data_IF_203464096990
#
_entry.id   IF_203464096990
#
_cell.length_a   1.000
_cell.length_b   1.000
_cell.length_c   1.000
_cell.angle_alpha   90.00
_cell.angle_beta   90.00
_cell.angle_gamma   90.00
#
_symmetry.space_group_name_H-M   'P 1'
#
loop_
_entity.id
_entity.type
_entity.pdbx_description
1 polymer ?
#
# COMPACT_ATOMS: atom_id res chain seq x y z
N UNK A 1 -25.14 -1.82 10.46
CA UNK A 1 -24.17 -2.88 11.05
C UNK A 1 -23.04 -2.53 10.38
N UNK A 2 -22.00 -3.42 11.27
CA UNK A 2 -20.35 -3.14 10.40
C UNK A 2 -20.18 -4.22 9.74
N UNK A 3 -19.23 -3.72 8.83
CA UNK A 3 -18.42 -4.47 7.74
C UNK A 3 -17.94 -5.80 8.42
N UNK A 4 -18.47 -6.61 7.97
CA UNK A 4 -18.18 -8.41 8.55
C UNK A 4 -16.37 -8.68 8.13
N UNK A 5 -16.06 -9.08 9.15
CA UNK A 5 -14.49 -9.25 9.36
C UNK A 5 -14.20 -9.84 7.82
N UNK A 6 -14.61 -11.40 7.69
CA UNK A 6 -14.60 -12.39 6.64
C UNK A 6 -14.42 -11.11 5.01
N UNK A 7 -15.64 -10.16 4.84
CA UNK A 7 -15.04 -9.01 3.94
C UNK A 7 -14.19 -8.45 3.88
N UNK A 8 -13.84 -7.79 4.69
CA UNK A 8 -12.53 -7.52 4.92
C UNK A 8 -11.59 -8.11 4.98
N UNK A 9 -11.24 -9.31 5.32
CA UNK A 9 -10.06 -10.34 4.88
C UNK A 9 -10.32 -10.34 3.61
N UNK A 10 -11.20 -10.99 2.59
CA UNK A 10 -11.36 -10.82 1.31
C UNK A 10 -10.90 -9.47 0.83
N UNK A 11 -11.27 -8.46 0.94
CA UNK A 11 -10.85 -7.41 0.23
C UNK A 11 -9.26 -7.74 -0.06
N UNK A 12 -8.61 -7.22 1.38
CA UNK A 12 -7.19 -7.43 1.59
C UNK A 12 -6.41 -8.07 0.61
N UNK A 13 -6.69 -9.79 0.75
CA UNK A 13 -6.49 -10.97 -0.23
C UNK A 13 -6.57 -10.44 -1.47
N UNK A 14 -7.75 -10.27 -1.95
CA UNK A 14 -7.81 -10.06 -3.01
C UNK A 14 -7.01 -9.05 -4.02
N UNK A 15 -6.66 -7.66 -2.93
CA UNK A 15 -5.94 -6.69 -3.56
C UNK A 15 -4.49 -6.89 -3.46
N UNK A 16 -4.20 -7.81 -2.77
CA UNK A 16 -2.57 -8.03 -2.54
C UNK A 16 -2.52 -8.79 -3.76
N UNK A 17 -3.32 -9.98 -4.04
CA UNK A 17 -3.74 -10.81 -5.34
C UNK A 17 -3.38 -10.17 -6.45
N UNK A 18 -3.95 -9.36 -6.66
CA UNK A 18 -4.37 -8.40 -7.89
C UNK A 18 -3.31 -7.58 -7.88
N UNK A 19 -2.31 -7.08 -7.27
CA UNK A 19 -0.97 -6.49 -7.26
C UNK A 19 -0.32 -7.38 -7.50
N UNK A 20 0.10 -8.70 -6.60
CA UNK A 20 0.67 -9.74 -7.59
C UNK A 20 1.01 -10.30 -8.88
N UNK A 21 -1.03 -9.84 -9.32
CA UNK A 21 -0.71 -10.25 -10.67
C UNK A 21 -0.26 -9.51 -11.93
N UNK A 22 -0.07 -8.01 -11.09
CA UNK A 22 0.24 -6.85 -11.93
C UNK A 22 1.57 -7.44 -12.06
N UNK A 23 1.90 -6.80 -13.48
CA UNK A 23 3.47 -6.50 -13.91
C UNK A 23 4.56 -5.52 -13.61
N UNK A 24 4.80 -5.84 -12.47
CA UNK A 24 5.75 -4.12 -12.22
C UNK A 24 6.91 -4.12 -12.00
N UNK A 25 7.90 -3.42 -13.35
CA UNK A 25 8.89 -3.25 -13.23
C UNK A 25 10.23 -2.88 -12.50
N UNK A 26 11.23 -3.72 -12.09
CA UNK A 26 11.91 -4.01 -10.53
C UNK A 26 11.09 -4.53 -9.26
N UNK A 27 10.23 -4.75 -9.49
CA UNK A 27 9.08 -5.17 -8.30
C UNK A 27 9.05 -7.32 -8.18
N UNK A 28 8.50 -7.80 -7.43
CA UNK A 28 7.59 -8.85 -7.80
C UNK A 28 6.39 -8.95 -8.14
N UNK A 29 6.35 -10.08 -9.43
CA UNK A 29 5.01 -10.91 -9.39
C UNK A 29 5.23 -11.96 -10.07
N UNK A 30 3.58 -12.48 -10.49
CA UNK A 30 3.77 -13.51 -11.07
C UNK A 30 4.43 -13.90 -12.18
N UNK A 31 4.73 -12.72 -12.86
CA UNK A 31 5.64 -12.89 -13.99
C UNK A 31 7.14 -12.86 -13.76
N UNK A 32 7.78 -12.27 -12.69
CA UNK A 32 8.71 -12.40 -12.40
C UNK A 32 9.12 -11.92 -11.03
N UNK A 33 10.17 -12.69 -10.24
CA UNK A 33 10.66 -12.66 -9.14
C UNK A 33 11.88 -12.28 -9.16
N UNK A 34 11.83 -11.39 -8.21
CA UNK A 34 13.14 -10.54 -7.56
C UNK A 34 13.78 -10.49 -5.82
N UNK A 35 14.93 -10.17 -5.71
CA UNK A 35 15.47 -10.13 -4.39
C UNK A 35 15.43 -10.89 -3.41
N UNK A 36 15.37 -11.95 -3.63
CA UNK A 36 15.10 -13.35 -3.31
C UNK A 36 13.93 -13.36 -2.11
N UNK A 37 12.71 -12.91 -3.09
CA UNK A 37 11.70 -13.12 -2.60
C UNK A 37 10.62 -13.71 -3.62
N UNK A 38 9.72 -14.58 -3.25
CA UNK A 38 9.38 -15.38 -4.23
C UNK A 38 7.69 -14.95 -4.30
N UNK A 39 6.72 -15.33 -5.07
CA UNK A 39 5.42 -14.33 -4.66
C UNK A 39 4.67 -15.51 -4.24
N UNK A 40 4.88 -16.63 -3.37
CA UNK A 40 4.66 -17.44 -2.37
C UNK A 40 4.87 -16.98 -1.07
N UNK A 41 6.04 -16.12 -0.91
CA UNK A 41 6.32 -15.67 0.60
C UNK A 41 5.37 -14.22 0.75
N UNK A 42 4.52 -13.41 -0.65
CA UNK A 42 4.14 -12.43 -0.32
C UNK A 42 2.51 -13.07 -0.22
N UNK A 43 2.24 -13.88 -0.82
CA UNK A 43 0.62 -14.64 -0.48
C UNK A 43 0.25 -15.24 0.91
N UNK A 44 1.63 -15.85 1.59
CA UNK A 44 1.84 -16.19 2.88
C UNK A 44 1.87 -14.86 4.07
N UNK A 45 2.55 -13.97 3.31
CA UNK A 45 2.53 -12.73 4.35
C UNK A 45 1.12 -12.61 3.98
N UNK A 46 0.62 -11.95 3.25
CA UNK A 46 -0.67 -11.67 3.36
C UNK A 46 -2.29 -12.23 4.20
N UNK A 47 -1.75 -13.66 4.21
CA UNK A 47 -2.61 -14.52 4.52
C UNK A 47 -2.76 -14.55 6.48
N UNK A 48 -1.14 -14.80 6.65
CA UNK A 48 -0.98 -14.40 7.96
C UNK A 48 -0.98 -13.01 8.59
N UNK A 49 -0.87 -11.95 7.80
CA UNK A 49 -1.42 -10.65 8.31
C UNK A 49 -2.77 -9.69 8.39
N UNK A 50 -3.24 -10.57 7.52
CA UNK A 50 -4.84 -10.05 7.51
C UNK A 50 -5.46 -10.56 8.66
N UNK A 51 -5.70 -11.85 9.14
CA UNK A 51 -6.63 -11.75 10.64
C UNK A 51 -6.62 -10.68 11.44
N UNK A 52 -5.17 -10.25 11.89
CA UNK A 52 -4.71 -9.10 12.60
C UNK A 52 -5.01 -7.73 12.24
N UNK A 53 -4.91 -7.47 11.04
CA UNK A 53 -5.69 -5.75 10.44
C UNK A 53 -6.96 -6.28 10.50
N UNK A 54 -7.50 -6.94 10.08
CA UNK A 54 -9.31 -7.23 10.23
C UNK A 54 -9.85 -7.27 11.75
N UNK A 55 -8.94 -7.36 12.94
CA UNK A 55 -9.53 -7.65 13.80
C UNK A 55 -10.07 -6.26 14.60
N UNK A 56 -11.28 -5.87 14.76
CA UNK A 56 -11.80 -4.54 15.50
C UNK A 56 -11.62 -4.33 16.97
N UNK A 57 -10.48 -5.72 17.80
CA UNK A 57 -10.35 -5.24 19.19
C UNK A 57 -8.88 -4.84 19.30
N UNK A 58 -7.95 -4.74 18.31
CA UNK A 58 -7.12 -4.18 18.63
C UNK A 58 -6.86 -2.47 17.55
N UNK A 59 -6.73 -2.20 18.97
CA UNK A 59 -5.35 -0.21 18.46
C UNK A 59 -4.98 -0.46 17.12
N UNK A 60 -4.83 0.66 16.27
CA UNK A 60 -4.08 1.25 15.26
C UNK A 60 -2.40 0.47 15.23
N UNK A 61 -2.05 0.47 16.25
CA UNK A 61 -0.26 0.07 16.49
C UNK A 61 -0.10 -1.20 16.64
N UNK A 62 -1.32 -1.77 17.56
CA UNK A 62 -1.62 -3.24 17.92
C UNK A 62 -1.90 -4.20 16.66
N UNK A 63 -2.23 -3.41 15.56
CA UNK A 63 -2.75 -4.42 14.16
C UNK A 63 -1.32 -4.36 13.22
N UNK A 64 -0.95 -3.12 13.20
CA UNK A 64 0.44 -2.79 12.82
C UNK A 64 1.46 -4.05 13.61
N UNK A 65 1.97 -4.17 14.74
CA UNK A 65 2.66 -5.23 15.43
C UNK A 65 2.23 -6.77 15.24
N UNK A 66 1.23 -6.83 15.52
CA UNK A 66 1.01 -8.14 15.46
C UNK A 66 0.61 -9.04 13.63
N UNK A 67 0.30 -8.12 13.02
CA UNK A 67 0.21 -8.34 11.49
C UNK A 67 1.44 -8.20 11.10
N UNK A 68 3.01 -7.52 11.45
CA UNK A 68 4.10 -7.95 11.27
C UNK A 68 4.73 -8.97 11.64
N UNK A 69 4.31 -8.96 13.38
CA UNK A 69 4.77 -10.36 13.89
C UNK A 69 4.42 -11.72 13.08
N UNK A 70 2.79 -11.65 12.83
CA UNK A 70 2.35 -12.69 12.44
C UNK A 70 3.40 -13.30 10.82
N UNK A 71 3.60 -12.25 9.92
CA UNK A 71 4.31 -12.28 8.63
C UNK A 71 5.91 -12.75 9.11
N UNK A 72 6.36 -12.44 10.25
CA UNK A 72 7.72 -12.90 10.71
C UNK A 72 7.63 -14.35 10.73
N UNK A 73 6.76 -15.20 11.55
CA UNK A 73 6.85 -16.41 11.47
C UNK A 73 6.73 -16.97 10.44
N UNK A 74 5.73 -16.52 9.19
CA UNK A 74 5.73 -17.11 8.39
C UNK A 74 6.90 -17.30 7.03
N UNK A 75 7.44 -16.20 7.26
CA UNK A 75 8.75 -15.70 6.14
C UNK A 75 9.76 -15.11 6.98
N UNK A 76 11.10 -15.82 6.33
CA UNK A 76 11.75 -15.01 6.62
C UNK A 76 12.68 -13.82 6.81
N UNK A 77 11.97 -13.43 5.62
CA UNK A 77 12.66 -11.60 5.27
C UNK A 77 10.82 -11.04 5.18
N UNK A 78 11.46 -9.38 4.98
CA UNK A 78 10.43 -8.32 4.96
C UNK A 78 9.28 -8.32 3.95
N UNK A 79 8.66 -8.84 3.28
CA UNK A 79 7.85 -8.77 2.47
C UNK A 79 6.56 -7.48 2.27
N UNK A 80 5.98 -7.22 3.53
CA UNK A 80 4.74 -6.53 3.17
C UNK A 80 4.52 -5.41 4.65
N UNK A 81 6.11 -5.36 5.00
CA UNK A 81 6.02 -4.01 6.58
C UNK A 81 4.84 -2.85 5.87
N UNK A 82 5.44 -2.47 4.37
CA UNK A 82 4.36 -1.20 3.94
C UNK A 82 3.29 -1.36 3.59
N UNK A 83 2.74 -2.48 2.92
CA UNK A 83 1.42 -3.29 3.05
C UNK A 83 0.83 -2.44 4.17
N UNK A 84 1.33 -3.50 5.36
CA UNK A 84 0.61 -3.44 6.68
C UNK A 84 -0.05 -2.15 7.34
N UNK A 85 1.62 -0.79 7.16
CA UNK A 85 1.86 -0.18 7.65
C UNK A 85 0.47 0.79 6.86
N UNK A 86 -0.31 0.69 5.51
CA UNK A 86 -0.63 1.49 4.98
C UNK A 86 -2.42 0.99 5.10
N UNK A 87 -2.73 -0.47 5.52
CA UNK A 87 -3.70 -1.63 5.48
C UNK A 87 -4.47 -0.96 6.34
N UNK A 88 -3.65 -1.11 7.95
CA UNK A 88 -4.17 -0.77 9.13
C UNK A 88 -4.95 0.34 9.55
N UNK A 89 -4.68 1.52 8.63
CA UNK A 89 -5.26 2.45 9.17
C UNK A 89 -6.62 2.56 8.07
N UNK A 90 -6.46 2.01 6.91
CA UNK A 90 -7.75 2.00 6.35
C UNK A 90 -8.69 0.96 6.92
N UNK A 91 -8.40 -0.28 7.37
CA UNK A 91 -9.41 -1.12 8.04
C UNK A 91 -9.69 -0.50 9.45
N UNK A 92 -9.06 0.25 10.16
CA UNK A 92 -9.47 1.01 11.28
C UNK A 92 -10.52 2.15 11.02
N UNK A 93 -10.34 3.16 9.85
CA UNK A 93 -11.29 3.76 9.30
C UNK A 93 -12.41 3.19 9.25
N UNK A 94 -12.88 2.04 8.21
CA UNK A 94 -13.85 1.38 7.68
C UNK A 94 -14.49 0.74 9.36
N UNK A 95 -14.02 0.11 10.12
CA UNK A 95 -14.96 -0.49 11.74
C UNK A 95 -14.97 0.99 12.19
N UNK A 96 -14.37 1.98 12.10
CA UNK A 96 -15.01 2.92 12.93
C UNK A 96 -15.50 4.52 12.24
N UNK A 97 -15.90 3.81 10.90
CA UNK A 97 -16.97 4.68 10.13
C UNK A 97 -18.20 4.99 10.14
N UNK A 98 -18.64 6.57 10.56
CA UNK A 98 -19.60 6.75 11.24
C UNK A 98 -20.82 7.39 10.03
N UNK A 99 -21.69 7.50 10.30
CA UNK A 99 -22.81 7.95 9.17
C UNK A 99 -22.58 8.92 8.29
N UNK A 100 -22.48 9.00 7.12
CA UNK A 100 -22.52 10.52 6.03
C UNK A 100 -20.64 10.31 6.07
N UNK A 101 -20.06 9.93 6.60
CA UNK A 101 -18.61 9.65 6.46
C UNK A 101 -18.36 9.04 5.34
N UNK A 102 -17.42 9.69 4.72
CA UNK A 102 -16.78 8.90 3.32
C UNK A 102 -15.33 8.00 3.95
N UNK A 103 -14.59 7.06 3.33
CA UNK A 103 -14.01 6.46 4.00
C UNK A 103 -12.52 7.16 4.10
N UNK A 104 -12.15 8.25 3.61
CA UNK A 104 -10.88 9.35 3.48
C UNK A 104 -11.48 10.10 4.86
N UNK A 105 -12.58 10.50 4.99
CA UNK A 105 -13.23 11.40 6.38
C UNK A 105 -12.56 10.66 7.42
N UNK A 106 -13.20 9.51 7.62
CA UNK A 106 -12.83 8.13 8.62
C UNK A 106 -11.66 8.23 8.71
N UNK A 107 -10.55 7.86 7.60
CA UNK A 107 -9.25 7.61 7.55
C UNK A 107 -8.54 8.69 8.19
N UNK A 108 -8.94 10.31 7.71
CA UNK A 108 -8.61 11.63 8.64
C UNK A 108 -8.60 11.43 10.17
N UNK A 109 -9.64 11.08 10.29
CA UNK A 109 -10.26 11.22 11.97
C UNK A 109 -9.57 9.87 12.38
N UNK A 110 -8.87 8.62 12.28
CA UNK A 110 -8.07 8.00 13.06
C UNK A 110 -6.84 8.28 12.83
N UNK A 111 -6.36 8.68 12.05
CA UNK A 111 -4.92 9.34 11.71
C UNK A 111 -4.54 10.34 13.32
N UNK A 112 -5.45 11.64 12.77
CA UNK A 112 -5.80 12.09 14.12
C UNK A 112 -5.61 11.86 15.65
N UNK A 113 -6.41 10.57 15.48
CA UNK A 113 -6.38 10.27 16.78
C UNK A 113 -5.57 9.28 17.37
N UNK A 114 -4.62 9.37 16.48
CA UNK A 114 -3.45 7.72 16.96
C UNK A 114 -2.69 8.23 18.05
N UNK A 115 -2.58 7.95 19.06
CA UNK A 115 -1.57 8.00 19.90
C UNK A 115 0.11 7.41 20.26
N UNK A 116 0.44 8.00 21.28
CA UNK A 116 1.99 7.27 21.83
C UNK A 116 1.99 5.87 21.84
N UNK A 117 1.21 5.21 22.33
CA UNK A 117 0.76 3.96 22.69
C UNK A 117 1.17 3.17 21.11
N UNK A 118 0.19 3.80 20.06
CA UNK A 118 0.37 3.42 18.32
C UNK A 118 1.42 3.68 18.21
N UNK A 119 2.36 4.58 18.18
CA UNK A 119 3.75 4.97 17.67
C UNK A 119 4.69 3.84 18.17
N UNK A 120 4.92 3.34 19.48
CA UNK A 120 5.42 2.58 20.34
C UNK A 120 5.33 0.91 19.55
N UNK A 121 4.30 0.87 19.57
CA UNK A 121 3.82 -0.56 18.72
C UNK A 121 4.18 -0.76 16.99
N UNK A 122 3.76 0.46 16.61
CA UNK A 122 4.38 0.56 15.16
C UNK A 122 6.07 0.36 15.67
N UNK A 123 6.87 1.26 16.06
CA UNK A 123 8.16 1.02 15.83
C UNK A 123 8.96 -0.38 16.38
N UNK A 124 8.21 -1.07 17.27
CA UNK A 124 8.13 -2.45 17.31
C UNK A 124 7.98 -3.33 16.19
N UNK A 125 6.96 -2.85 15.74
CA UNK A 125 6.62 -3.30 14.12
C UNK A 125 7.94 -3.27 13.16
N UNK A 126 8.54 -2.02 12.79
CA UNK A 126 9.48 -1.50 12.63
C UNK A 126 11.11 -2.68 12.45
N UNK A 127 11.57 -2.13 14.31
CA UNK A 127 12.37 -3.08 14.45
C UNK A 127 12.10 -4.48 14.45
N UNK A 128 11.16 -5.40 14.09
CA UNK A 128 10.64 -6.55 14.15
C UNK A 128 11.48 -6.77 12.43
N UNK A 129 10.29 -6.08 11.61
CA UNK A 129 10.74 -5.96 10.79
C UNK A 129 12.07 -6.09 9.45
N UNK A 130 12.68 -5.15 10.26
CA UNK A 130 14.22 -4.60 9.86
C UNK A 130 14.69 -4.43 8.51
N UNK A 131 13.14 -3.41 7.65
CA UNK A 131 13.57 -2.96 6.81
C UNK A 131 14.67 -2.57 6.03
N UNK A 132 15.27 -3.24 4.97
CA UNK A 132 16.55 -2.25 4.44
C UNK A 132 16.94 -0.80 4.20
N UNK A 133 17.99 -0.52 4.54
CA UNK A 133 18.10 1.07 4.26
C UNK A 133 17.72 2.10 5.15
N UNK A 134 16.69 1.25 6.25
CA UNK A 134 15.73 2.95 7.26
C UNK A 134 17.35 3.43 8.24
N UNK A 135 18.47 3.54 7.95
CA UNK A 135 19.32 4.86 9.04
C UNK A 135 19.16 5.01 9.82
N UNK A 136 19.73 6.36 10.51
CA UNK A 136 19.44 7.07 11.52
C UNK A 136 18.93 7.84 11.62
N UNK A 137 17.49 8.19 12.52
CA UNK A 137 16.96 9.64 12.54
C UNK A 137 17.33 10.92 13.65
N UNK A 138 17.74 11.78 13.28
CA UNK A 138 18.12 12.95 14.58
C UNK A 138 16.92 12.93 15.57
N UNK A 139 15.66 12.71 15.23
CA UNK A 139 14.28 12.89 15.99
C UNK A 139 13.35 11.32 15.88
N UNK A 140 12.90 11.15 16.72
CA UNK A 140 11.86 10.46 16.88
C UNK A 140 12.20 8.90 16.24
N UNK A 141 13.84 8.27 16.16
CA UNK A 141 14.40 7.54 15.74
C UNK A 141 13.89 6.09 16.51
N UNK A 142 13.26 5.17 15.37
CA UNK A 142 12.74 3.32 15.99
C UNK A 142 13.73 3.06 16.81
N UNK A 143 14.33 3.10 16.72
CA UNK A 143 15.31 2.27 17.93
C UNK A 143 15.33 2.92 19.06
N UNK A 144 14.40 4.40 19.24
CA UNK A 144 14.62 4.96 20.36
C UNK A 144 12.31 4.40 20.86
N UNK A 145 12.75 4.73 22.27
CA UNK A 145 11.07 4.89 22.79
C UNK A 145 10.28 6.13 22.12
N UNK A 146 9.09 5.87 21.63
CA UNK A 146 8.57 7.42 20.83
C UNK A 146 8.25 8.63 22.43
N UNK A 147 8.20 9.68 22.10
CA UNK A 147 7.66 10.63 22.93
C UNK A 147 6.52 11.32 22.56
N UNK A 148 6.02 10.52 21.30
CA UNK A 148 4.78 11.72 20.07
C UNK A 148 4.17 10.85 20.06
N UNK A 149 3.08 11.33 19.50
CA UNK A 149 1.96 10.05 18.56
C UNK A 149 2.42 9.66 17.50
N UNK A 150 1.57 8.76 17.23
CA UNK A 150 2.13 8.02 15.50
C UNK A 150 1.91 9.15 14.41
N UNK A 151 0.93 9.80 14.47
CA UNK A 151 0.89 10.72 13.39
C UNK A 151 2.00 12.14 13.53
N UNK A 152 2.45 12.45 14.67
CA UNK A 152 3.69 13.62 14.93
C UNK A 152 4.71 12.50 14.30
N UNK A 153 4.88 11.55 14.66
CA UNK A 153 6.37 10.41 14.28
C UNK A 153 6.24 10.19 12.91
N UNK A 154 5.30 10.41 12.10
CA UNK A 154 5.23 9.99 10.57
C UNK A 154 5.27 11.53 10.08
N UNK A 155 4.98 12.52 10.96
CA UNK A 155 5.47 14.28 10.26
C UNK A 155 7.16 14.25 10.40
N UNK A 156 8.19 13.59 11.13
CA UNK A 156 9.47 13.63 11.54
C UNK A 156 9.78 12.63 10.04
N UNK A 157 9.17 12.43 9.58
CA UNK A 157 9.75 10.91 8.33
C UNK A 157 9.26 11.40 6.58
N UNK A 158 8.17 11.99 7.01
CA UNK A 158 7.18 12.41 6.03
C UNK A 158 8.15 12.47 4.13
N UNK A 159 8.92 13.43 5.07
CA UNK A 159 10.09 14.54 3.73
C UNK A 159 10.58 13.58 2.81
N UNK A 160 11.06 12.23 3.62
CA UNK A 160 12.17 11.23 3.11
C UNK A 160 11.49 9.49 3.03
N UNK A 161 10.22 9.91 3.95
CA UNK A 161 9.47 8.43 3.59
C UNK A 161 7.84 8.76 3.24
N UNK A 162 7.45 7.95 1.90
CA UNK A 162 6.77 8.40 1.29
C UNK A 162 5.53 7.58 2.21
N UNK A 163 5.57 6.26 2.98
CA UNK A 163 4.34 5.56 3.86
C UNK A 163 4.04 7.10 4.87
N UNK A 164 5.22 7.40 5.28
CA UNK A 164 4.29 8.37 6.29
C UNK A 164 4.26 9.62 5.73
N UNK A 165 4.28 10.14 4.56
CA UNK A 165 3.57 11.03 4.15
C UNK A 165 1.87 10.76 3.86
N UNK A 166 2.25 9.67 3.39
CA UNK A 166 0.47 9.14 3.34
C UNK A 166 -0.32 9.34 4.78
N UNK A 167 0.21 9.27 5.80
CA UNK A 167 -0.58 9.80 7.17
C UNK A 167 -0.47 10.93 7.41
N UNK A 168 0.40 11.71 7.09
CA UNK A 168 0.48 13.29 7.47
C UNK A 168 -0.63 14.10 6.42
N UNK A 169 -0.92 13.57 5.30
CA UNK A 169 -1.68 14.20 3.90
C UNK A 169 -2.94 13.24 3.73
N UNK A 170 -3.55 12.31 4.56
CA UNK A 170 -4.64 11.45 4.50
C UNK A 170 -4.99 10.53 3.21
N UNK A 171 -3.82 10.17 3.16
CA UNK A 171 -3.69 9.14 1.80
C UNK A 171 -3.91 9.94 0.72
N UNK A 172 -3.45 11.24 0.44
CA UNK A 172 -3.32 11.99 -0.80
C UNK A 172 -3.00 11.13 -2.41
N UNK A 173 -1.54 10.60 -2.14
CA UNK A 173 -1.61 9.66 -3.46
C UNK A 173 -2.49 8.57 -3.82
N UNK A 174 -3.26 8.22 -2.76
CA UNK A 174 -4.12 6.73 -2.81
C UNK A 174 -5.23 7.70 -3.47
N UNK A 175 -6.35 9.08 -2.71
CA UNK A 175 -7.61 9.00 -2.74
C UNK A 175 -7.15 10.15 -4.14
N UNK A 176 -6.89 11.05 -4.04
CA UNK A 176 -6.76 12.64 -5.54
C UNK A 176 -5.89 11.77 -6.29
N UNK A 177 -5.23 10.59 -6.82
CA UNK A 177 -4.54 10.36 -7.81
C UNK A 177 -4.43 8.75 -8.32
N UNK A 178 -4.44 8.16 -6.96
CA UNK A 178 -4.15 6.67 -7.61
C UNK A 178 -5.25 5.88 -7.79
N UNK A 179 -6.54 6.25 -6.90
CA UNK A 179 -8.38 5.70 -7.39
C UNK A 179 -8.68 6.09 -8.80
N UNK A 180 -8.62 7.29 -8.79
CA UNK A 180 -9.50 7.92 -9.90
C UNK A 180 -8.23 7.53 -11.11
N UNK A 181 -7.37 7.03 -11.09
CA UNK A 181 -6.67 6.66 -12.31
C UNK A 181 -6.83 4.85 -12.71
N UNK A 182 -7.25 4.48 -11.70
CA UNK A 182 -7.45 2.88 -11.12
C UNK A 182 -8.87 3.18 -11.85
N UNK A 183 -9.63 3.75 -11.19
CA UNK A 183 -11.23 3.49 -12.22
C UNK A 183 -10.88 4.14 -13.83
N UNK A 184 -10.50 5.21 -14.05
CA UNK A 184 -10.55 5.20 -15.70
C UNK A 184 -9.83 4.24 -16.24
N UNK A 185 -8.93 3.87 -15.88
CA UNK A 185 -7.83 2.47 -16.56
C UNK A 185 -8.88 1.25 -16.86
N UNK A 186 -9.76 1.03 -16.06
CA UNK A 186 -10.65 -0.10 -15.82
C UNK A 186 -11.74 0.00 -16.21
N UNK A 187 -12.39 0.95 -16.50
CA UNK A 187 -13.61 1.47 -17.53
C UNK A 187 -13.20 1.29 -18.88
N UNK A 188 -11.81 1.57 -19.08
CA UNK A 188 -11.36 1.75 -20.28
C UNK A 188 -10.90 0.06 -20.95
N UNK A 189 -10.39 -0.43 -20.10
CA UNK A 189 -9.83 -1.81 -20.33
C UNK A 189 -10.47 -3.24 -19.77
N UNK A 190 -11.34 -3.19 -18.68
CA UNK A 190 -11.96 -4.14 -18.24
C UNK A 190 -11.41 -4.83 -17.13
N UNK A 191 -9.92 -4.56 -17.06
CA UNK A 191 -8.54 -5.39 -16.54
C UNK A 191 -8.22 -4.85 -15.67
N UNK A 192 -8.74 -5.09 -14.04
CA UNK A 192 -8.24 -5.05 -12.31
C UNK A 192 -6.71 -5.36 -12.77
N UNK A 193 -5.82 -5.72 -13.19
CA UNK A 193 -4.63 -6.77 -13.27
C UNK A 193 -4.08 -5.23 -13.97
N UNK A 194 -4.48 -4.82 -15.15
CA UNK A 194 -3.65 -3.88 -16.13
C UNK A 194 -4.15 -2.59 -15.55
N UNK A 195 -4.92 -2.43 -14.64
CA UNK A 195 -5.47 -0.99 -13.75
C UNK A 195 -4.75 -0.90 -13.21
N UNK A 196 -4.05 -1.68 -12.54
CA UNK A 196 -3.30 -2.09 -11.45
C UNK A 196 -1.82 -1.63 -11.64
N UNK A 197 -1.67 -2.32 -13.21
CA UNK A 197 0.00 -1.75 -13.70
C UNK A 197 -0.14 -0.44 -14.19
N UNK A 198 -1.39 0.18 -14.56
CA UNK A 198 -1.47 1.86 -14.85
C UNK A 198 -1.19 2.69 -13.54
N UNK A 199 -1.78 2.41 -12.06
CA UNK A 199 -1.22 2.98 -11.42
C UNK A 199 0.06 2.92 -10.80
N UNK A 200 0.51 1.80 -10.51
CA UNK A 200 1.81 1.22 -10.32
C UNK A 200 3.01 2.71 -10.97
N UNK A 201 2.47 2.15 -12.24
CA UNK A 201 3.43 3.11 -13.54
C UNK A 201 3.31 4.57 -13.34
N UNK A 202 1.59 5.39 -12.77
CA UNK A 202 1.50 6.16 -12.67
C UNK A 202 2.42 7.01 -11.49
N UNK A 203 1.91 6.49 -10.87
CA UNK A 203 2.48 6.75 -9.01
C UNK A 203 4.43 6.79 -9.27
N UNK A 204 4.80 5.76 -9.67
CA UNK A 204 6.45 6.00 -9.89
C UNK A 204 7.03 6.76 -10.72
N UNK A 205 6.22 7.31 -11.92
CA UNK A 205 6.50 8.26 -13.04
C UNK A 205 6.54 9.65 -12.25
N UNK A 206 5.39 9.91 -11.20
CA UNK A 206 5.59 11.30 -10.52
C UNK A 206 6.01 10.96 -8.81
N UNK A 207 6.52 10.24 -8.50
CA UNK A 207 6.83 10.28 -7.28
C UNK A 207 8.18 9.20 -6.92
N UNK A 208 8.92 9.89 -6.54
CA UNK A 208 10.31 9.16 -6.15
C UNK A 208 10.13 8.11 -5.15
N UNK A 209 10.43 7.14 -5.34
CA UNK A 209 10.32 5.51 -4.26
C UNK A 209 10.90 5.80 -3.23
N UNK A 210 10.63 6.09 -2.07
CA UNK A 210 11.44 5.86 -1.25
C UNK A 210 12.23 4.79 -0.83
N UNK A 211 11.77 3.31 -0.94
CA UNK A 211 12.44 2.14 -0.90
C UNK A 211 13.99 2.37 -2.27
N UNK A 212 13.76 2.96 -3.15
CA UNK A 212 14.87 3.21 -3.80
C UNK A 212 15.81 4.21 -3.76
N UNK A 213 15.11 5.16 -2.98
CA UNK A 213 16.15 6.80 -2.30
C UNK A 213 16.53 6.27 -1.10
N UNK A 214 15.69 5.16 -0.10
CA UNK A 214 16.94 4.61 0.79
C UNK A 214 18.01 4.05 0.71
N UNK A 215 18.07 3.34 -0.49
CA UNK A 215 19.38 2.41 -0.99
C UNK A 215 20.42 3.14 -1.81
N UNK A 216 19.88 3.96 -2.67
CA UNK A 216 20.64 4.46 -3.27
C UNK A 216 20.77 6.48 -3.47
N UNK A 217 19.88 7.37 -2.69
CA UNK A 217 19.80 8.47 -3.01
C UNK A 217 18.90 8.61 -3.90
N UNK A 218 19.32 10.01 -4.64
CA UNK A 218 18.17 10.57 -5.72
C UNK A 218 19.17 9.54 -6.78
N UNK A 219 19.82 8.78 -6.81
CA UNK A 219 20.95 8.32 -8.09
C UNK A 219 20.16 7.96 -9.36
N UNK A 220 18.73 7.05 -9.00
CA UNK A 220 17.94 6.43 -10.06
C UNK A 220 16.43 7.11 -10.40
N UNK A 221 16.56 8.19 -9.28
CA UNK A 221 15.23 9.15 -9.25
C UNK A 221 14.35 9.49 -10.65
N UNK A 222 15.18 9.96 -11.66
CA UNK A 222 15.53 10.52 -13.09
C UNK A 222 15.20 9.72 -14.31
N UNK A 223 16.10 8.64 -14.02
CA UNK A 223 16.09 7.08 -14.72
C UNK A 223 14.69 6.38 -14.92
N UNK A 224 14.19 6.30 -13.47
CA UNK A 224 13.05 5.71 -13.21
C UNK A 224 11.71 6.21 -13.87
N UNK A 225 11.74 7.55 -13.22
CA UNK A 225 10.93 8.78 -13.87
C UNK A 225 10.67 8.42 -15.74
N UNK A 226 11.69 8.76 -15.85
CA UNK A 226 11.67 8.59 -17.42
C UNK A 226 11.01 7.49 -18.33
N UNK A 227 11.50 6.20 -17.53
CA UNK A 227 11.02 4.68 -18.17
C UNK A 227 9.81 4.54 -17.46
N UNK A 228 8.99 5.23 -16.47
CA UNK A 228 7.41 5.14 -16.42
C UNK A 228 6.86 5.69 -17.13
N UNK A 229 7.68 7.16 -17.87
CA UNK A 229 7.10 8.06 -18.72
C UNK A 229 6.84 7.43 -20.31
N UNK A 230 7.91 6.51 -20.37
CA UNK A 230 7.89 5.76 -21.61
C UNK A 230 6.56 4.95 -21.87
N UNK A 231 6.56 4.26 -20.80
CA UNK A 231 5.49 3.19 -20.75
C UNK A 231 4.06 3.75 -20.11
N UNK A 232 4.29 4.63 -19.27
CA UNK A 232 2.66 5.55 -19.17
C UNK A 232 2.31 5.92 -20.44
N UNK A 233 2.96 6.88 -21.65
CA UNK A 233 2.57 6.60 -22.97
C UNK A 233 2.07 6.12 -23.72
N UNK A 234 2.99 4.59 -23.61
CA UNK A 234 1.97 3.21 -24.49
C UNK A 234 1.10 2.84 -24.11
N UNK A 235 0.98 3.36 -22.96
CA UNK A 235 -0.73 2.55 -21.91
C UNK A 235 -1.66 3.56 -22.34
N UNK A 236 -0.91 4.48 -22.50
CA UNK A 236 -1.67 6.01 -22.79
C UNK A 236 -2.91 5.71 -24.04
N UNK A 237 -2.38 5.26 -25.27
CA UNK A 237 -2.26 5.40 -26.27
C UNK A 237 -3.06 3.68 -26.80
N UNK A 238 -2.91 2.71 -26.05
CA UNK A 238 -3.58 1.32 -26.52
C UNK A 238 -4.91 1.26 -25.47
N UNK A 239 -5.64 0.39 -26.47
CA UNK A 239 -6.79 -0.01 -25.97
C UNK A 239 -6.34 -1.54 -25.59
N UNK A 240 -5.10 -2.02 -25.88
CA UNK A 240 -4.88 -3.58 -25.95
C UNK A 240 -3.64 -3.71 -25.13
N UNK A 241 -3.82 -3.09 -23.43
CA UNK A 241 -2.09 -2.84 -22.32
C UNK A 241 -1.72 -4.02 -22.81
N UNK A 242 -2.04 -5.31 -23.05
CA UNK A 242 -1.31 -6.77 -23.05
C UNK A 242 -0.07 -6.04 -24.36
N UNK A 243 0.03 -5.21 -25.17
CA UNK A 243 0.42 -4.85 -26.11
C UNK A 243 2.04 -3.98 -25.52
N UNK A 244 2.27 -3.78 -24.60
CA UNK A 244 3.23 -2.92 -23.65
C UNK A 244 4.11 -3.98 -23.15
N UNK A 245 3.73 -5.03 -23.00
CA UNK A 245 4.31 -6.25 -22.43
C UNK A 245 6.00 -6.01 -22.56
N UNK A 246 6.05 -6.04 -23.53
CA UNK A 246 7.96 -6.15 -23.98
C UNK A 246 8.52 -4.99 -23.90
N UNK A 247 7.48 -3.90 -23.35
CA UNK A 247 8.40 -2.61 -22.91
C UNK A 247 8.55 -3.16 -21.75
N UNK A 248 7.66 -3.50 -20.73
CA UNK A 248 7.29 -3.50 -19.12
C UNK A 248 8.73 -4.38 -19.13
N UNK A 249 8.91 -5.47 -19.75
CA UNK A 249 9.93 -6.64 -19.18
C UNK A 249 11.14 -6.10 -19.79
N UNK A 250 11.14 -5.02 -21.04
CA UNK A 250 12.68 -4.68 -21.18
C UNK A 250 13.24 -3.66 -19.91
N UNK A 251 12.41 -3.30 -19.64
CA UNK A 251 12.47 -2.44 -17.98
C UNK A 251 12.45 -2.89 -16.86
N UNK A 252 12.05 -3.83 -16.72
CA UNK A 252 12.20 -4.99 -15.50
C UNK A 252 13.38 -5.31 -15.70
N UNK A 253 13.98 -5.82 -16.71
CA UNK A 253 15.78 -6.28 -16.72
C UNK A 253 16.58 -5.30 -16.47
N UNK A 254 15.81 -3.93 -17.10
CA UNK A 254 16.77 -3.09 -16.81
C UNK A 254 17.19 -2.34 -15.46
N UNK A 255 16.03 -2.59 -14.57
CA UNK A 255 15.59 -2.05 -12.92
C UNK A 255 16.11 -3.33 -12.18
N UNK A 256 15.81 -4.58 -12.70
CA UNK A 256 16.53 -5.61 -11.58
C UNK A 256 18.23 -5.69 -11.83
N UNK A 257 18.69 -5.39 -13.13
CA UNK A 257 20.58 -5.79 -13.11
C UNK A 257 20.68 -4.47 -12.29
N UNK A 258 20.31 -3.35 -12.32
CA UNK A 258 20.33 -2.41 -11.26
C UNK A 258 20.48 -2.45 -9.42
N UNK A 259 19.46 -3.57 -9.32
CA UNK A 259 19.02 -3.77 -7.92
C UNK A 259 17.59 -2.50 -7.82
N UNK A 260 17.57 -2.40 -8.83
CA UNK A 260 16.01 -1.03 -8.38
C UNK A 260 14.98 -1.64 -8.26
N UNK A 261 14.18 -1.46 -7.17
CA UNK A 261 13.02 -2.11 -6.33
C UNK A 261 11.83 -1.45 -5.76
N UNK A 262 10.78 -0.82 -6.83
CA UNK A 262 10.17 0.26 -6.48
C UNK A 262 9.13 -0.27 -4.83
N UNK A 263 9.63 -0.92 -4.30
CA UNK A 263 8.82 -1.52 -3.23
C UNK A 263 7.88 -0.51 -2.51
N UNK A 264 8.26 0.46 -2.03
CA UNK A 264 6.63 1.79 -1.79
C UNK A 264 5.92 1.59 -2.69
N UNK A 265 6.53 1.91 -3.98
CA UNK A 265 4.86 2.43 -4.63
C UNK A 265 3.97 0.82 -5.40
N UNK A 266 4.49 -0.07 -4.89
CA UNK A 266 3.73 -1.26 -4.89
C UNK A 266 3.16 -1.49 -3.77
N UNK A 267 3.29 -0.94 -2.83
CA UNK A 267 2.86 -1.18 -1.56
C UNK A 267 1.74 0.17 -1.74
N UNK A 268 2.16 1.32 -2.02
CA UNK A 268 0.78 2.15 -2.58
C UNK A 268 -0.18 1.81 -3.40
N UNK A 269 -0.05 0.89 -4.52
CA UNK A 269 -0.72 -0.08 -5.12
C UNK A 269 -1.68 -0.66 -4.83
N UNK A 270 -1.07 -1.88 -3.89
CA UNK A 270 -1.83 -2.16 -2.92
C UNK A 270 -3.36 -1.65 -1.90
N UNK A 271 -2.34 -0.49 -1.14
CA UNK A 271 -3.33 0.04 -0.39
C UNK A 271 -4.35 0.98 -1.54
N UNK A 272 -4.12 1.44 -2.40
CA UNK A 272 -5.20 1.77 -3.90
C UNK A 272 -6.51 0.90 -4.17
N UNK A 273 -5.57 -0.44 -4.22
CA UNK A 273 -6.81 -1.59 -4.59
C UNK A 273 -7.34 -2.20 -3.61
N UNK A 274 -7.14 -1.95 -2.34
CA UNK A 274 -7.55 -2.32 -1.14
C UNK A 274 -8.82 -0.82 -0.36
N UNK A 275 -8.32 0.29 -1.16
CA UNK A 275 -9.23 1.25 -0.93
C UNK A 275 -10.84 1.40 -1.48
N UNK A 276 -10.38 0.97 -2.84
CA UNK A 276 -11.73 0.85 -3.86
C UNK A 276 -12.44 -0.52 -3.49
N UNK A 277 -11.60 -1.35 -2.94
CA UNK A 277 -12.56 -2.59 -2.48
C UNK A 277 -13.45 -2.17 -0.61
N UNK A 278 -12.78 -1.33 -0.08
CA UNK A 278 -13.28 -0.71 0.99
C UNK A 278 -14.53 -0.08 0.76
N UNK A 279 -14.10 0.96 -0.17
CA UNK A 279 -15.34 1.78 -0.82
C UNK A 279 -16.57 0.99 -1.63
N UNK A 280 -16.67 0.07 -2.20
CA UNK A 280 -17.34 -0.90 -2.39
C UNK A 280 -18.18 -1.17 -1.84
N UNK A 281 -17.63 -2.35 -0.73
CA UNK A 281 -18.52 -2.65 0.51
C UNK A 281 -19.01 -1.57 1.15
N UNK A 282 -18.76 -0.53 1.77
CA UNK A 282 -19.18 1.02 2.17
C UNK A 282 -20.54 1.11 1.42
N UNK A 283 -19.83 1.39 0.40
CA UNK A 283 -21.46 1.55 -0.88
C UNK A 283 -22.63 0.18 -0.98
N UNK A 284 -22.53 -0.84 -0.63
CA UNK A 284 -23.43 -1.94 -0.90
C UNK A 284 -23.91 -2.07 0.45
N UNK A 285 -23.13 -1.50 1.39
CA UNK A 285 -23.82 -1.49 2.83
C UNK A 285 -25.47 0.18 3.07
N UNK A 286 -24.42 0.68 2.23
CA UNK A 286 -25.75 2.01 2.24
C UNK A 286 -27.09 1.46 1.18
N UNK A 287 -27.05 1.05 0.48
CA UNK A 287 -28.00 0.38 -0.57
C UNK A 287 -28.51 -0.59 0.81
N UNK A 288 -28.33 -2.10 1.06
CA UNK A 288 -28.59 -2.64 1.97
C UNK A 288 -29.71 -1.83 3.04
N UNK A 289 -29.49 -0.54 3.76
CA UNK A 289 -29.86 0.02 4.84
C UNK A 289 -30.80 1.25 4.07
N UNK A 290 -30.53 1.35 3.09
CA UNK A 290 -31.97 2.29 2.33
C UNK A 290 -33.24 1.56 1.87
N UNK A 291 -33.07 0.19 1.60
CA UNK A 291 -33.70 -0.46 0.91
C UNK A 291 -35.07 -1.51 2.45
N UNK A 292 -34.69 -0.68 3.60
CA UNK A 292 -35.36 -0.98 4.80
C UNK A 292 -36.36 -0.11 5.33
N UNK A 293 -35.70 1.33 5.18
CA UNK A 293 -36.65 2.57 5.42
C UNK A 293 -37.68 3.03 4.41
N UNK A 294 -37.91 2.68 3.35
CA UNK A 294 -39.22 2.67 2.12
C UNK A 294 -40.11 1.49 2.26
N UNK A 295 -40.09 0.34 3.27
CA UNK A 295 -41.20 -0.96 3.05
C UNK A 295 -41.79 -0.31 4.53
#
# INVERSE_FOLDING_TARGET
MPVQRDALLSAYLDACETELRAFKPGNVSIYSEAHDMTVEDFRRSAAASGPFLCDSDLSLGEKIYHATRATREVVPCNTNLGIILLAAPLFQAVQEIREGETLRDALRRVLGATTQADADWTYKAIRLAQPGGLGESPDQDVRDAPEVTLLEAMRFAEHRDRIAYQYTNSFADVFDFAIPRYHRKLSQWGDKEWSAVAVFVGLLKHIPDSHIERKFGARYTGIVASRMAQIDKALSVSDRPEQVMPLLRAVDAEFKSGGINPGTTADLTVACLLAVRLEALLGQRKRKTGCFLEA
#
